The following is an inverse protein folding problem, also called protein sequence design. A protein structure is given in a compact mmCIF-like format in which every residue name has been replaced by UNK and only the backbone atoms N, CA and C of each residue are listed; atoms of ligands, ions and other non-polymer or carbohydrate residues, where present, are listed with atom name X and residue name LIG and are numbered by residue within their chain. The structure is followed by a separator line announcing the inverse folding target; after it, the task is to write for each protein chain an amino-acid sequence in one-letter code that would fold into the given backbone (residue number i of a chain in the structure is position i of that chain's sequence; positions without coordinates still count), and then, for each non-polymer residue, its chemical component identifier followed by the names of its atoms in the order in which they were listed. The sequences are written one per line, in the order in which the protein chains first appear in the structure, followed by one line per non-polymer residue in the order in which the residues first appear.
data_IF_394041071595
#
_entry.id   IF_394041071595
#
_cell.length_a   1.000
_cell.length_b   1.000
_cell.length_c   1.000
_cell.angle_alpha   90.00
_cell.angle_beta   90.00
_cell.angle_gamma   90.00
#
_symmetry.space_group_name_H-M   'P 1'
#
loop_
_entity.id
_entity.type
_entity.pdbx_description
1 polymer ?
#
# COMPACT_ATOMS: atom_id res chain seq x y z
N UNK A 1 19.92 -26.36 -7.85
CA UNK A 1 19.10 -26.13 -6.23
C UNK A 1 19.61 -25.03 -5.42
N UNK A 2 20.33 -25.45 -4.97
CA UNK A 2 21.41 -25.18 -3.55
C UNK A 2 21.69 -22.88 -4.30
N UNK A 3 21.86 -22.69 -5.78
CA UNK A 3 22.58 -21.82 -5.96
C UNK A 3 21.11 -20.83 -6.21
N UNK A 4 20.30 -21.70 -6.50
CA UNK A 4 18.95 -20.54 -6.24
C UNK A 4 18.24 -20.26 -4.84
N UNK A 5 18.72 -21.29 -3.73
CA UNK A 5 18.05 -20.68 -2.59
C UNK A 5 19.07 -19.79 -2.07
N UNK A 6 20.39 -19.79 -2.24
CA UNK A 6 21.28 -18.99 -1.65
C UNK A 6 21.03 -17.28 -2.37
N UNK A 7 20.96 -17.26 -3.48
CA UNK A 7 20.48 -16.39 -4.41
C UNK A 7 19.06 -15.56 -3.12
N UNK A 8 17.80 -16.51 -3.06
CA UNK A 8 16.91 -16.42 -2.53
C UNK A 8 16.57 -15.97 -1.22
N UNK A 9 17.44 -16.46 -0.17
CA UNK A 9 17.53 -15.54 0.75
C UNK A 9 18.77 -15.17 1.42
N UNK A 10 19.74 -14.33 -0.03
CA UNK A 10 20.84 -13.68 0.49
C UNK A 10 21.95 -14.01 1.30
N UNK A 11 22.20 -15.19 1.56
CA UNK A 11 23.08 -15.75 2.26
C UNK A 11 24.09 -16.66 2.33
N UNK A 12 25.27 -16.64 2.17
CA UNK A 12 26.56 -17.54 1.69
C UNK A 12 26.01 -19.15 2.34
N UNK A 13 27.18 -20.14 1.64
CA UNK A 13 26.83 -21.67 1.59
C UNK A 13 26.80 -22.19 3.12
N UNK A 14 27.70 -21.64 4.01
CA UNK A 14 27.61 -22.15 5.20
C UNK A 14 26.60 -21.94 5.96
N UNK A 15 26.02 -20.68 5.87
CA UNK A 15 24.61 -19.80 6.35
C UNK A 15 23.48 -20.77 6.25
N UNK A 16 24.06 -21.00 4.57
CA UNK A 16 22.54 -22.33 4.34
C UNK A 16 22.28 -23.87 4.94
N UNK A 17 23.87 -24.11 4.94
CA UNK A 17 24.04 -25.41 5.42
C UNK A 17 23.27 -25.28 7.28
N UNK A 18 23.79 -24.18 7.71
CA UNK A 18 22.92 -24.18 8.84
C UNK A 18 21.75 -23.84 9.30
N UNK A 19 21.01 -23.24 8.45
CA UNK A 19 19.74 -22.89 8.09
C UNK A 19 18.81 -24.36 7.98
N UNK A 20 19.29 -25.24 6.76
CA UNK A 20 18.77 -26.25 6.86
C UNK A 20 18.96 -27.26 8.03
N UNK A 21 20.18 -27.57 8.28
CA UNK A 21 20.15 -28.06 9.59
C UNK A 21 19.27 -27.95 11.18
N UNK A 22 19.11 -26.27 10.94
CA UNK A 22 18.07 -25.96 11.86
C UNK A 22 17.03 -26.02 11.72
N UNK A 23 16.31 -25.97 10.52
CA UNK A 23 15.18 -26.54 10.06
C UNK A 23 15.08 -27.85 10.07
N UNK A 24 15.52 -29.00 9.88
CA UNK A 24 15.71 -30.55 10.27
C UNK A 24 15.93 -30.80 11.98
N UNK A 25 16.25 -30.36 12.32
CA UNK A 25 16.62 -30.41 13.91
C UNK A 25 15.36 -29.49 14.60
N UNK A 26 15.21 -28.54 14.60
CA UNK A 26 13.44 -27.67 14.87
C UNK A 26 12.06 -28.89 14.48
N UNK A 27 12.59 -29.62 13.39
CA UNK A 27 11.06 -30.46 12.85
C UNK A 27 11.08 -31.76 13.67
N UNK A 28 12.29 -32.37 13.98
CA UNK A 28 12.87 -33.74 14.75
C UNK A 28 12.45 -33.38 16.42
N UNK A 29 12.77 -32.35 17.18
CA UNK A 29 12.42 -31.71 18.32
C UNK A 29 10.70 -31.79 18.14
N UNK A 30 9.98 -30.75 17.06
CA UNK A 30 8.61 -30.64 17.25
C UNK A 30 7.79 -32.07 17.06
N UNK A 31 8.31 -32.81 16.23
CA UNK A 31 8.12 -34.84 16.01
C UNK A 31 7.88 -35.15 17.47
N UNK A 32 9.27 -35.14 17.92
CA UNK A 32 9.37 -35.54 19.81
C UNK A 32 8.24 -35.09 20.65
N UNK A 33 8.38 -33.41 21.11
CA UNK A 33 7.49 -33.15 21.54
C UNK A 33 6.00 -33.29 21.51
N UNK A 34 5.80 -33.07 20.21
CA UNK A 34 4.24 -33.27 19.60
C UNK A 34 4.16 -34.79 20.23
N UNK A 35 4.77 -35.92 19.93
CA UNK A 35 4.25 -36.94 20.39
C UNK A 35 4.48 -37.61 22.12
N UNK A 36 5.29 -36.44 22.92
CA UNK A 36 5.35 -36.85 24.09
C UNK A 36 4.09 -35.97 25.06
N UNK A 37 3.92 -35.00 24.21
CA UNK A 37 2.75 -33.79 24.67
C UNK A 37 1.25 -34.63 24.34
N UNK A 38 1.17 -35.66 23.35
CA UNK A 38 -0.21 -36.45 22.91
C UNK A 38 -0.27 -37.17 24.05
N UNK A 39 1.20 -38.32 24.31
CA UNK A 39 1.19 -38.97 25.19
C UNK A 39 0.38 -39.00 26.85
N UNK A 40 0.65 -37.70 26.73
CA UNK A 40 -0.22 -37.18 28.38
C UNK A 40 -1.79 -37.37 28.23
N UNK A 41 -2.33 -37.25 26.82
CA UNK A 41 -3.76 -37.49 26.94
C UNK A 41 -4.13 -38.71 27.00
N UNK A 42 -3.51 -39.74 27.10
CA UNK A 42 -3.80 -41.19 26.91
C UNK A 42 -4.98 -41.70 25.72
N UNK A 43 -5.04 -40.79 24.74
CA UNK A 43 -5.57 -41.64 23.86
C UNK A 43 -5.47 -42.05 22.92
N UNK A 44 -6.47 -42.91 22.24
CA UNK A 44 -6.15 -44.06 21.35
C UNK A 44 -5.84 -43.62 19.85
N UNK A 45 -4.30 -44.32 19.53
CA UNK A 45 -4.10 -43.77 18.17
C UNK A 45 -5.05 -43.97 17.00
N UNK A 46 -6.24 -42.96 16.48
CA UNK A 46 -6.99 -42.79 15.78
C UNK A 46 -7.27 -42.10 14.83
N UNK A 47 -7.83 -41.01 14.17
CA UNK A 47 -7.83 -40.30 13.14
C UNK A 47 -7.81 -38.68 13.94
N UNK A 48 -8.37 -38.76 15.02
CA UNK A 48 -8.73 -36.93 16.10
C UNK A 48 -6.79 -37.53 16.44
N UNK A 49 -6.38 -38.54 17.00
CA UNK A 49 -5.25 -38.61 17.28
C UNK A 49 -4.15 -37.88 16.90
N UNK A 50 -4.19 -38.17 15.24
CA UNK A 50 -3.35 -38.11 14.19
C UNK A 50 -3.64 -36.65 13.71
N UNK A 51 -4.78 -35.84 13.66
CA UNK A 51 -5.36 -33.94 13.44
C UNK A 51 -4.72 -33.64 14.22
N UNK A 52 -4.86 -33.59 16.13
CA UNK A 52 -4.47 -33.12 16.93
C UNK A 52 -2.96 -32.96 16.98
N UNK A 53 -2.21 -34.08 16.48
CA UNK A 53 -0.57 -34.55 16.35
C UNK A 53 -0.19 -33.31 15.21
N UNK A 54 -0.77 -33.31 14.12
CA UNK A 54 -0.19 -32.16 12.98
C UNK A 54 -0.44 -30.45 13.47
N UNK A 55 -2.05 -30.79 14.16
CA UNK A 55 -1.61 -29.06 14.97
C UNK A 55 -0.97 -28.94 15.52
N UNK A 56 -0.71 -29.63 16.77
CA UNK A 56 -0.04 -29.18 17.89
C UNK A 56 1.98 -29.33 16.79
N UNK A 57 2.21 -29.98 16.15
CA UNK A 57 3.52 -29.76 15.64
C UNK A 57 3.95 -28.78 15.01
N UNK A 58 2.61 -28.46 13.97
CA UNK A 58 2.76 -27.20 13.20
C UNK A 58 2.40 -25.89 14.07
N UNK A 59 2.17 -25.87 15.29
CA UNK A 59 1.68 -24.76 16.84
C UNK A 59 3.53 -24.80 17.48
N UNK A 60 4.36 -25.72 17.82
CA UNK A 60 4.98 -26.08 17.85
C UNK A 60 6.49 -25.56 17.07
N UNK A 61 6.08 -26.15 16.35
CA UNK A 61 7.47 -25.69 14.91
C UNK A 61 8.34 -24.19 15.03
N UNK A 62 7.56 -23.40 15.19
CA UNK A 62 8.01 -21.94 15.47
C UNK A 62 8.62 -21.76 16.37
N UNK A 63 8.48 -22.69 17.82
CA UNK A 63 9.33 -22.16 18.60
C UNK A 63 10.16 -23.14 18.81
N UNK A 64 10.24 -24.18 18.04
CA UNK A 64 11.34 -25.57 18.44
C UNK A 64 12.29 -24.55 17.25
N UNK A 65 12.47 -24.14 15.98
CA UNK A 65 13.06 -23.71 15.38
C UNK A 65 14.00 -22.59 15.78
N UNK A 66 13.36 -21.40 16.53
CA UNK A 66 13.80 -20.56 16.99
C UNK A 66 14.61 -21.11 17.97
N UNK A 67 14.28 -21.74 19.31
CA UNK A 67 15.02 -22.58 20.49
C UNK A 67 16.66 -22.75 19.46
N UNK A 68 16.38 -23.59 18.61
CA UNK A 68 17.36 -24.80 17.92
C UNK A 68 18.53 -23.58 16.96
N UNK A 69 17.66 -22.20 16.52
CA UNK A 69 18.57 -21.15 15.78
C UNK A 69 19.33 -20.64 16.83
N UNK A 70 19.35 -20.60 18.09
CA UNK A 70 19.97 -19.94 18.72
C UNK A 70 21.70 -20.49 18.66
N UNK A 71 22.18 -21.68 19.30
CA UNK A 71 23.59 -21.94 19.22
C UNK A 71 24.01 -22.15 17.89
N UNK A 72 23.49 -21.90 16.62
CA UNK A 72 23.27 -22.10 15.48
C UNK A 72 24.08 -20.81 14.69
N UNK A 73 23.88 -19.98 15.59
CA UNK A 73 23.88 -18.43 15.30
C UNK A 73 22.42 -17.66 14.21
N UNK A 74 22.02 -18.76 13.61
CA UNK A 74 20.52 -18.51 13.02
C UNK A 74 19.23 -17.53 12.97
N UNK A 75 19.40 -17.30 14.77
CA UNK A 75 18.14 -16.57 15.28
C UNK A 75 17.67 -15.61 14.30
N UNK A 76 18.40 -14.41 13.96
CA UNK A 76 18.00 -13.33 13.32
C UNK A 76 17.25 -13.77 11.91
N UNK A 77 17.89 -14.73 11.54
CA UNK A 77 17.00 -15.36 10.18
C UNK A 77 15.86 -15.79 10.29
N UNK A 78 15.46 -16.94 11.78
CA UNK A 78 14.49 -17.40 11.68
C UNK A 78 13.24 -16.35 12.53
N UNK A 79 13.52 -15.13 13.11
CA UNK A 79 12.67 -14.56 13.47
C UNK A 79 11.98 -13.51 12.34
N UNK A 80 13.32 -12.98 11.54
CA UNK A 80 12.42 -12.86 9.94
C UNK A 80 11.90 -13.44 9.33
N UNK A 81 12.35 -14.60 9.08
CA UNK A 81 11.12 -15.48 8.57
C UNK A 81 9.89 -16.46 9.06
N UNK A 82 9.95 -16.55 10.50
CA UNK A 82 8.81 -16.45 11.24
C UNK A 82 7.78 -15.22 10.42
N UNK A 83 8.19 -14.74 11.34
CA UNK A 83 7.40 -13.16 11.06
C UNK A 83 6.78 -12.68 10.13
N UNK A 84 7.63 -12.86 8.89
CA UNK A 84 7.23 -13.06 7.16
C UNK A 84 5.80 -13.77 7.09
N UNK A 85 5.91 -14.86 7.80
CA UNK A 85 5.03 -16.20 7.72
C UNK A 85 4.26 -16.01 8.37
N UNK A 86 3.68 -15.40 9.54
CA UNK A 86 3.04 -15.09 10.67
C UNK A 86 2.03 -13.56 9.91
N UNK A 87 2.94 -13.11 9.48
CA UNK A 87 2.24 -11.78 8.86
C UNK A 87 1.92 -11.97 7.36
N UNK A 88 1.55 -13.12 6.57
CA UNK A 88 0.93 -13.75 5.90
C UNK A 88 -0.33 -13.91 6.26
N UNK A 89 -0.99 -14.85 7.64
CA UNK A 89 -1.76 -15.11 8.35
C UNK A 89 -2.38 -13.98 9.51
N UNK A 90 -1.71 -13.01 9.70
CA UNK A 90 -2.31 -11.53 9.68
C UNK A 90 -2.93 -11.11 8.80
N UNK A 91 -3.89 -11.20 8.09
CA UNK A 91 -3.82 -10.40 6.99
C UNK A 91 -3.64 -9.32 7.07
N UNK A 92 -2.67 -8.69 6.51
CA UNK A 92 -2.34 -7.27 6.15
C UNK A 92 -3.53 -6.87 5.36
N UNK A 93 -4.36 -6.53 5.73
CA UNK A 93 -5.15 -5.02 5.48
C UNK A 93 -4.10 -4.27 4.37
N UNK A 94 -3.28 -4.40 3.78
CA UNK A 94 -2.62 -3.61 2.68
C UNK A 94 -3.08 -2.08 2.69
N UNK A 95 -2.75 -1.67 3.60
CA UNK A 95 -3.44 0.22 3.98
C UNK A 95 -3.54 0.35 2.33
N UNK A 96 -4.70 0.52 1.48
CA UNK A 96 -4.50 0.70 0.36
C UNK A 96 -4.11 2.08 0.13
N UNK A 97 -2.84 2.34 -0.78
CA UNK A 97 -2.17 3.92 -1.14
C UNK A 97 -3.63 4.40 -0.91
N UNK A 98 -3.34 5.76 0.19
CA UNK A 98 -4.72 6.80 -0.31
C UNK A 98 -4.37 7.47 -1.42
N UNK A 99 -5.21 7.63 -2.35
CA UNK A 99 -5.09 8.48 -3.75
C UNK A 99 -5.35 10.04 -3.28
N UNK A 100 -4.25 10.76 -3.49
CA UNK A 100 -4.28 12.02 -3.59
C UNK A 100 -4.70 12.74 -4.63
N UNK A 101 -5.65 13.43 -4.35
CA UNK A 101 -6.49 13.92 -5.68
C UNK A 101 -6.28 15.95 -5.59
N UNK A 102 -6.02 16.33 -6.92
CA UNK A 102 -5.85 17.93 -7.08
C UNK A 102 -7.09 18.02 -7.59
N UNK A 103 -8.04 19.01 -7.09
CA UNK A 103 -9.06 19.60 -8.13
C UNK A 103 -8.84 20.17 -9.04
N UNK A 104 -8.62 21.08 -10.05
CA UNK A 104 -8.24 22.43 -10.58
C UNK A 104 -9.71 23.15 -10.95
N UNK A 105 -10.27 23.62 -10.89
CA UNK A 105 -11.10 25.02 -10.67
C UNK A 105 -11.08 26.47 -11.04
N UNK A 106 -11.86 27.01 -11.52
CA UNK A 106 -12.36 28.19 -11.83
C UNK A 106 -12.80 29.60 -11.18
N UNK A 107 -13.64 28.68 -10.66
CA UNK A 107 -15.01 29.65 -10.49
C UNK A 107 -15.51 29.26 -9.01
N UNK A 108 -16.90 29.03 -8.73
CA UNK A 108 -17.61 29.21 -7.86
C UNK A 108 -17.32 28.01 -6.73
N UNK A 109 -16.71 26.71 -7.69
CA UNK A 109 -16.35 25.27 -6.65
C UNK A 109 -17.58 24.17 -6.52
N UNK A 110 -18.74 24.58 -6.96
CA UNK A 110 -19.73 23.84 -6.79
C UNK A 110 -19.47 22.18 -6.98
N UNK A 111 -18.99 21.84 -8.07
CA UNK A 111 -18.22 20.64 -8.71
C UNK A 111 -17.08 20.13 -7.34
N UNK A 112 -16.12 20.92 -7.40
CA UNK A 112 -15.46 21.27 -6.17
C UNK A 112 -15.46 20.21 -4.90
N UNK A 113 -16.85 21.51 -4.27
CA UNK A 113 -17.51 20.89 -3.16
C UNK A 113 -18.06 19.63 -3.19
N UNK A 114 -18.82 19.31 -4.53
CA UNK A 114 -19.85 17.83 -4.12
C UNK A 114 -18.87 17.02 -4.07
N UNK A 115 -17.25 17.20 -4.85
CA UNK A 115 -16.15 15.93 -4.79
C UNK A 115 -15.85 15.58 -3.14
N UNK A 116 -15.25 16.95 -2.78
CA UNK A 116 -15.24 17.14 -1.09
C UNK A 116 -15.74 16.62 -0.47
N UNK A 117 -16.98 16.74 -0.45
CA UNK A 117 -18.25 15.99 0.04
C UNK A 117 -18.74 14.67 -0.07
N UNK A 118 -18.22 14.28 -1.70
CA UNK A 118 -18.43 12.91 -1.27
C UNK A 118 -17.13 11.86 -1.18
N UNK A 119 -15.85 12.72 -0.29
CA UNK A 119 -14.72 11.92 -0.40
C UNK A 119 -14.28 12.36 1.38
N UNK A 120 -15.11 12.97 2.24
CA UNK A 120 -14.99 13.56 3.61
C UNK A 120 -14.93 12.23 4.42
N UNK A 121 -15.12 11.12 4.31
CA UNK A 121 -15.01 10.24 4.99
C UNK A 121 -14.23 9.28 3.93
N UNK A 122 -13.66 8.81 3.15
CA UNK A 122 -12.60 7.98 2.74
C UNK A 122 -11.84 7.78 3.46
N UNK A 123 -11.54 6.33 3.51
CA UNK A 123 -10.24 6.22 3.75
C UNK A 123 -8.36 5.63 2.77
N UNK A 124 -9.64 5.85 1.79
CA UNK A 124 -8.80 5.39 0.34
C UNK A 124 -8.45 6.63 -0.58
N UNK A 125 -8.91 7.80 -0.76
CA UNK A 125 -8.96 8.92 -1.17
C UNK A 125 -8.75 10.05 -0.54
N UNK A 126 -7.92 10.85 -0.65
CA UNK A 126 -7.58 12.37 -0.24
C UNK A 126 -7.76 13.51 -0.83
N UNK A 127 -8.37 14.35 -0.75
CA UNK A 127 -8.44 15.83 -1.85
C UNK A 127 -7.13 16.92 -1.49
N UNK A 128 -6.06 16.89 -2.04
CA UNK A 128 -4.78 17.28 -1.23
C UNK A 128 -4.77 18.29 -1.37
N UNK A 129 -5.24 18.75 -3.05
CA UNK A 129 -4.75 20.60 -3.33
C UNK A 129 -5.75 21.18 -4.24
N UNK A 130 -6.11 21.93 -3.93
CA UNK A 130 -6.92 22.61 -4.70
C UNK A 130 -6.34 23.52 -5.63
N UNK A 131 -6.29 23.24 -7.34
CA UNK A 131 -5.72 24.22 -8.26
C UNK A 131 -6.53 25.59 -8.57
N UNK A 132 -6.59 26.98 -8.19
CA UNK A 132 -7.28 27.95 -8.84
C UNK A 132 -6.42 28.74 -9.86
N UNK A 133 -7.19 29.28 -10.72
CA UNK A 133 -6.27 30.00 -12.06
C UNK A 133 -7.20 31.71 -11.59
N UNK A 134 -8.02 31.78 -10.82
CA UNK A 134 -8.53 33.31 -10.31
C UNK A 134 -8.56 33.71 -8.86
N UNK A 135 -7.80 34.74 -8.60
CA UNK A 135 -8.08 34.82 -7.57
C UNK A 135 -8.88 35.30 -6.73
N UNK A 136 -9.80 35.24 -5.80
CA UNK A 136 -11.00 35.52 -5.06
C UNK A 136 -12.04 34.38 -5.82
N UNK A 137 -11.87 33.32 -6.30
CA UNK A 137 -12.71 32.24 -6.75
C UNK A 137 -13.15 31.28 -5.15
N UNK A 138 -14.72 31.37 -5.86
CA UNK A 138 -15.35 30.59 -4.22
C UNK A 138 -14.51 29.26 -4.24
N UNK A 139 -13.96 28.46 -5.15
CA UNK A 139 -13.37 27.24 -4.50
C UNK A 139 -12.37 27.41 -3.42
N UNK A 140 -11.78 29.01 -3.42
CA UNK A 140 -10.43 28.82 -2.22
C UNK A 140 -11.53 28.57 -1.27
N UNK A 141 -12.77 29.62 -1.06
CA UNK A 141 -13.33 29.99 0.26
C UNK A 141 -13.63 28.12 0.78
N UNK A 142 -13.69 27.62 -0.48
CA UNK A 142 -14.76 26.13 -0.08
C UNK A 142 -13.55 25.30 0.59
N UNK A 143 -12.13 25.52 -0.48
CA UNK A 143 -10.69 24.89 0.33
C UNK A 143 -10.34 25.23 1.53
N UNK A 144 -10.19 26.39 2.15
CA UNK A 144 -10.48 27.23 3.37
C UNK A 144 -10.96 26.29 4.42
N UNK A 145 -12.34 26.36 4.29
CA UNK A 145 -13.46 25.47 4.96
C UNK A 145 -13.23 24.27 5.62
N UNK A 146 -12.48 23.35 4.44
CA UNK A 146 -12.04 22.56 4.62
C UNK A 146 -10.60 21.82 4.95
N UNK A 147 -9.93 22.74 5.19
CA UNK A 147 -8.74 22.62 5.68
C UNK A 147 -7.93 22.23 4.41
N UNK A 148 -8.33 22.39 2.66
CA UNK A 148 -7.35 21.77 1.89
C UNK A 148 -6.53 23.13 1.32
N UNK A 149 -5.31 22.02 0.76
CA UNK A 149 -4.11 23.45 0.36
C UNK A 149 -4.95 23.57 -0.50
N UNK A 150 -4.23 25.05 -1.44
CA UNK A 150 -4.64 25.90 -1.95
C UNK A 150 -3.42 26.07 -3.15
N UNK A 151 -3.76 26.27 -4.55
CA UNK A 151 -2.60 26.31 -5.27
C UNK A 151 -3.08 27.57 -6.25
N UNK A 152 -2.50 28.70 -5.97
CA UNK A 152 -2.90 29.92 -7.21
C UNK A 152 -1.58 29.76 -8.08
N UNK A 153 -2.63 29.60 -9.44
CA UNK A 153 -1.99 29.39 -11.01
C UNK A 153 -1.86 30.72 -11.54
N UNK A 154 -0.79 31.27 -12.56
CA UNK A 154 -0.55 32.30 -13.12
C UNK A 154 -0.24 31.64 -14.84
N UNK A 155 -1.12 32.31 -15.74
CA UNK A 155 -1.21 31.87 -17.14
C UNK A 155 0.22 31.13 -18.00
N UNK A 156 1.03 32.80 -17.68
CA UNK A 156 2.08 32.43 -18.16
C UNK A 156 3.04 31.63 -17.55
N UNK A 157 3.02 31.02 -16.61
CA UNK A 157 3.44 30.16 -15.33
C UNK A 157 3.08 28.78 -16.31
N UNK A 158 1.84 28.49 -16.23
CA UNK A 158 0.97 27.52 -16.22
C UNK A 158 1.76 27.21 -17.62
N UNK A 159 1.44 27.91 -18.95
CA UNK A 159 1.50 27.63 -19.80
C UNK A 159 2.75 27.41 -20.66
N UNK A 160 3.91 27.41 -19.56
CA UNK A 160 5.44 26.78 -19.66
C UNK A 160 5.66 25.59 -19.28
N UNK A 161 4.50 24.87 -19.19
CA UNK A 161 4.88 23.60 -19.16
C UNK A 161 4.90 22.76 -18.21
N UNK A 162 5.49 22.96 -17.09
CA UNK A 162 6.16 21.79 -15.95
C UNK A 162 6.35 22.82 -14.51
N UNK A 163 6.36 24.19 -14.89
CA UNK A 163 6.37 24.86 -13.21
C UNK A 163 5.87 24.81 -12.11
N UNK A 164 4.42 24.22 -12.29
CA UNK A 164 3.78 23.66 -11.87
C UNK A 164 4.22 22.27 -11.37
N UNK A 165 4.62 21.07 -12.06
CA UNK A 165 4.87 19.84 -11.39
C UNK A 165 5.60 19.45 -10.24
N UNK A 166 6.64 19.77 -9.86
CA UNK A 166 7.08 20.38 -8.21
C UNK A 166 5.92 20.38 -7.35
N UNK A 167 5.02 21.62 -7.73
CA UNK A 167 4.43 21.87 -6.58
C UNK A 167 3.30 20.29 -6.54
N UNK A 168 2.68 19.73 -7.17
CA UNK A 168 1.99 18.58 -7.46
C UNK A 168 2.14 17.75 -7.09
N UNK A 169 3.89 17.17 -7.06
CA UNK A 169 4.77 16.21 -6.54
C UNK A 169 4.88 16.18 -4.63
N UNK A 170 5.34 17.40 -4.60
CA UNK A 170 5.38 18.38 -3.30
C UNK A 170 3.99 17.72 -2.70
N UNK A 171 2.81 17.62 -2.55
CA UNK A 171 1.64 17.18 -2.29
C UNK A 171 1.08 16.10 -2.93
N UNK A 172 2.15 14.89 -3.35
CA UNK A 172 1.70 13.57 -3.46
C UNK A 172 0.78 13.26 -4.16
N UNK A 173 0.43 14.29 -5.33
CA UNK A 173 -0.52 14.36 -5.90
C UNK A 173 -0.54 12.89 -7.06
N UNK A 174 -1.74 12.29 -6.90
CA UNK A 174 -2.05 10.95 -7.98
C UNK A 174 -2.41 11.04 -8.84
N UNK A 175 -3.65 11.95 -8.76
CA UNK A 175 -4.84 12.18 -9.57
C UNK A 175 -5.52 13.51 -9.46
N UNK A 176 -5.81 13.68 -11.05
CA UNK A 176 -6.14 15.29 -11.52
C UNK A 176 -7.73 15.07 -11.77
N UNK A 177 -8.41 16.00 -11.32
CA UNK A 177 -9.96 16.12 -11.67
C UNK A 177 -9.84 17.85 -11.99
N UNK A 178 -10.71 17.95 -13.08
CA UNK A 178 -10.75 19.11 -13.70
C UNK A 178 -12.13 19.23 -13.47
N UNK A 179 -12.42 20.43 -12.48
CA UNK A 179 -13.92 20.67 -12.41
C UNK A 179 -14.67 22.09 -12.67
N UNK A 180 -14.34 22.33 -13.76
CA UNK A 180 -15.01 23.81 -14.00
C UNK A 180 -13.77 24.30 -14.43
N UNK A 181 -12.33 23.90 -14.83
CA UNK A 181 -11.42 24.51 -15.43
C UNK A 181 -11.12 25.53 -16.34
N UNK A 182 -11.35 26.26 -17.09
CA UNK A 182 -11.11 27.15 -17.84
C UNK A 182 -10.17 27.00 -18.72
N UNK A 183 -9.08 26.63 -18.36
CA UNK A 183 -7.63 26.66 -19.13
C UNK A 183 -7.48 25.56 -19.53
N UNK A 184 -7.10 25.31 -21.10
CA UNK A 184 -6.16 24.20 -21.65
C UNK A 184 -5.47 23.49 -20.95
N UNK A 185 -4.96 22.58 -20.56
CA UNK A 185 -4.49 21.73 -19.97
C UNK A 185 -2.56 21.63 -20.88
N UNK A 186 -1.70 22.13 -20.16
CA UNK A 186 -0.34 21.90 -20.85
C UNK A 186 0.01 20.62 -20.85
N UNK A 187 0.60 20.15 -22.66
CA UNK A 187 0.91 18.79 -22.53
C UNK A 187 2.03 17.86 -21.98
N UNK A 188 2.48 18.87 -20.78
CA UNK A 188 3.70 18.82 -19.82
C UNK A 188 2.82 17.41 -18.93
N UNK A 189 1.66 18.55 -18.50
CA UNK A 189 1.27 18.12 -17.25
C UNK A 189 0.74 16.65 -17.41
N UNK A 190 -0.33 16.66 -18.83
CA UNK A 190 -1.09 15.26 -19.40
C UNK A 190 0.00 14.13 -19.15
N UNK A 191 1.29 14.22 -19.68
CA UNK A 191 1.90 13.64 -19.67
C UNK A 191 2.75 12.88 -18.28
N UNK A 192 2.76 13.82 -17.33
CA UNK A 192 2.99 13.59 -16.04
C UNK A 192 1.86 13.11 -15.64
N UNK A 193 0.50 12.75 -15.66
CA UNK A 193 -0.86 12.46 -15.06
C UNK A 193 -1.24 11.23 -16.38
N UNK A 194 -0.59 10.23 -16.72
CA UNK A 194 -0.99 9.43 -17.86
C UNK A 194 -2.20 8.65 -17.30
N UNK A 195 -3.47 8.62 -17.86
CA UNK A 195 -4.86 8.03 -17.36
C UNK A 195 -5.15 8.75 -16.42
N UNK A 196 -4.72 9.44 -15.72
CA UNK A 196 -4.38 9.42 -13.80
C UNK A 196 -5.48 11.43 -14.26
N UNK A 197 -6.34 11.78 -14.92
CA UNK A 197 -6.91 12.82 -15.20
C UNK A 197 -8.26 12.88 -15.67
N UNK A 198 -9.08 13.40 -15.45
CA UNK A 198 -10.02 13.34 -15.99
C UNK A 198 -11.02 15.10 -15.44
N UNK A 199 -12.25 14.79 -16.69
CA UNK A 199 -13.26 16.54 -16.79
C UNK A 199 -14.32 16.35 -16.49
N UNK A 200 -14.78 17.07 -15.82
CA UNK A 200 -16.41 16.94 -15.81
C UNK A 200 -16.35 18.24 -16.42
N UNK A 201 -17.40 17.26 -17.00
CA UNK A 201 -18.07 18.96 -18.53
C UNK A 201 -19.25 18.86 -18.29
N UNK A 202 -20.13 20.12 -18.50
CA UNK A 202 -21.47 19.97 -18.36
C UNK A 202 -22.02 19.95 -19.80
N UNK A 203 -21.49 19.31 -20.91
CA UNK A 203 -22.38 19.36 -21.78
C UNK A 203 -21.72 18.29 -22.50
N UNK A 204 -22.65 17.30 -23.39
CA UNK A 204 -22.57 15.83 -23.70
C UNK A 204 -21.87 16.01 -24.98
N UNK A 205 -20.41 15.42 -24.91
CA UNK A 205 -19.40 15.26 -25.94
C UNK A 205 -20.04 14.02 -27.02
N UNK A 206 -19.16 14.36 -28.20
CA UNK A 206 -18.69 15.55 -28.67
C UNK A 206 -19.64 16.64 -29.31
N UNK A 207 -21.07 16.48 -29.19
CA UNK A 207 -22.23 17.26 -29.63
C UNK A 207 -21.76 18.36 -29.36
N UNK A 208 -21.84 18.95 -27.66
CA UNK A 208 -22.40 20.17 -27.11
C UNK A 208 -20.53 20.78 -26.59
N UNK A 209 -19.34 20.13 -27.03
CA UNK A 209 -18.41 20.23 -26.58
C UNK A 209 -17.53 21.76 -26.38
N UNK A 210 -18.36 22.37 -27.03
CA UNK A 210 -17.91 23.95 -26.79
C UNK A 210 -17.01 24.31 -27.97
N UNK A 211 -16.44 25.69 -28.47
CA UNK A 211 -15.76 25.78 -29.76
C UNK A 211 -13.94 26.21 -28.71
#
# INVERSE_FOLDING_TARGET
MFEKLKQHWKVNGINLVLIITTFALGGSLCGYAGRKLLALTNMDKGVLWVVLYILLVTLLWPLAVLLVSIPLGQFSFFKKYISKVLGRFKGKAAKKPVINIAIFASGAGSNAQQIINHFANSTSVKIGLIVCNKPGAGVLTIAANHNIPTLLIEKEQFFKGDNYLPELKQHHIDFVILAGFLWKIPGALIKAFPKKMINIHPALLPAYGGK
#
